data_IF_380577518590
#
_entry.id   IF_380577518590
#
_cell.length_a   1.000
_cell.length_b   1.000
_cell.length_c   1.000
_cell.angle_alpha   90.00
_cell.angle_beta   90.00
_cell.angle_gamma   90.00
#
_symmetry.space_group_name_H-M   'P 1'
#
loop_
_entity.id
_entity.type
_entity.pdbx_description
1 polymer ?
#
# COMPACT_ATOMS: atom_id res chain seq x y z
N UNK A 1 10.81 -4.36 23.67
CA UNK A 1 10.35 -5.72 23.53
C UNK A 1 11.63 -7.00 23.59
N UNK A 2 12.00 -7.43 24.31
CA UNK A 2 12.69 -9.19 23.95
C UNK A 2 12.40 -9.61 22.98
N UNK A 3 12.54 -11.21 23.30
CA UNK A 3 12.12 -11.94 22.25
C UNK A 3 11.10 -13.06 23.23
N UNK A 4 11.18 -12.59 24.38
CA UNK A 4 10.27 -13.01 25.39
C UNK A 4 9.22 -12.52 25.98
N UNK A 5 9.24 -11.09 25.01
CA UNK A 5 7.52 -10.53 25.70
C UNK A 5 8.18 -9.71 26.62
N UNK A 6 9.35 -9.41 27.33
CA UNK A 6 9.42 -8.75 28.42
C UNK A 6 9.77 -7.22 28.14
N UNK A 7 9.33 -5.95 28.70
CA UNK A 7 9.67 -4.58 28.33
C UNK A 7 11.23 -4.31 29.37
N UNK A 8 11.96 -3.86 28.13
CA UNK A 8 12.89 -3.66 28.99
C UNK A 8 12.68 -2.01 28.98
N UNK A 9 13.17 -1.52 30.37
CA UNK A 9 13.19 -0.19 30.77
C UNK A 9 14.11 0.19 30.08
N UNK A 10 13.98 1.75 30.11
CA UNK A 10 15.48 2.59 29.03
C UNK A 10 16.41 2.66 30.75
N UNK A 11 17.50 2.84 30.08
CA UNK A 11 18.74 2.54 31.41
C UNK A 11 18.56 4.13 31.77
N UNK A 12 18.16 5.02 31.40
CA UNK A 12 17.79 6.40 31.57
C UNK A 12 16.98 7.23 32.61
N UNK A 13 15.53 6.14 31.97
CA UNK A 13 14.54 6.48 33.39
C UNK A 13 14.38 6.75 34.19
N UNK A 14 14.96 6.06 35.35
CA UNK A 14 15.56 6.38 36.70
C UNK A 14 16.58 7.98 37.17
N UNK A 15 17.03 7.79 36.22
CA UNK A 15 17.90 9.42 36.13
C UNK A 15 17.28 10.52 35.41
N UNK A 16 16.30 10.52 35.21
CA UNK A 16 15.26 11.55 34.02
C UNK A 16 13.66 11.49 34.19
N UNK A 17 12.88 11.49 34.92
CA UNK A 17 11.85 11.25 35.32
C UNK A 17 10.92 11.72 34.81
N UNK A 18 11.43 13.09 33.84
CA UNK A 18 10.67 13.77 32.67
C UNK A 18 10.75 13.19 31.38
N UNK A 19 11.44 12.28 31.11
CA UNK A 19 11.51 11.09 29.72
C UNK A 19 10.56 10.34 29.89
N UNK A 20 9.96 10.31 28.36
CA UNK A 20 8.72 9.73 27.57
C UNK A 20 9.62 8.52 27.06
N UNK A 21 9.00 7.38 27.16
CA UNK A 21 9.68 6.38 26.46
C UNK A 21 8.72 5.93 25.52
N UNK A 22 9.10 4.98 24.91
CA UNK A 22 8.56 4.46 23.43
C UNK A 22 9.03 3.45 22.93
N UNK A 23 8.71 1.92 22.13
CA UNK A 23 9.26 1.14 21.64
C UNK A 23 9.40 2.12 20.45
N UNK A 24 10.40 1.25 19.20
CA UNK A 24 10.86 1.31 18.22
C UNK A 24 10.48 0.14 17.17
N UNK A 25 10.56 -0.95 17.59
CA UNK A 25 10.03 -2.48 17.14
C UNK A 25 9.05 -2.11 15.91
N UNK A 26 9.41 -1.95 14.81
CA UNK A 26 8.43 -2.19 13.73
C UNK A 26 8.37 -3.68 13.49
N UNK A 27 6.90 -3.91 13.24
CA UNK A 27 6.55 -5.48 13.35
C UNK A 27 6.60 -5.58 11.50
N UNK A 28 7.27 -6.53 11.24
CA UNK A 28 7.27 -6.96 9.94
C UNK A 28 6.36 -8.24 9.82
N UNK A 29 5.23 -7.31 9.50
CA UNK A 29 3.96 -8.25 9.39
C UNK A 29 3.57 -8.71 8.21
N UNK A 30 4.47 -8.62 7.23
CA UNK A 30 4.46 -9.35 5.89
C UNK A 30 5.52 -10.14 5.52
N UNK A 31 4.91 -11.64 5.90
CA UNK A 31 6.13 -12.43 5.58
C UNK A 31 6.73 -12.52 4.09
N UNK A 32 6.32 -12.21 3.41
CA UNK A 32 6.20 -12.33 1.73
C UNK A 32 7.15 -10.74 1.80
N UNK A 33 7.33 -9.49 2.00
CA UNK A 33 7.75 -8.72 1.93
C UNK A 33 8.60 -8.00 2.81
N UNK A 34 10.08 -7.89 2.84
CA UNK A 34 10.68 -7.25 3.64
C UNK A 34 10.15 -5.85 3.68
N UNK A 35 9.54 -5.60 3.01
CA UNK A 35 9.58 -4.04 2.88
C UNK A 35 8.43 -3.40 4.23
N UNK A 36 9.71 -2.83 5.00
CA UNK A 36 8.97 -2.16 5.92
C UNK A 36 7.73 -0.86 5.32
N UNK A 37 6.34 -0.91 5.54
CA UNK A 37 5.25 -0.56 5.00
C UNK A 37 4.35 0.58 6.48
N UNK A 38 4.34 -0.18 7.61
CA UNK A 38 3.66 -0.02 8.77
C UNK A 38 3.95 0.18 9.85
N UNK A 39 3.50 0.93 10.68
CA UNK A 39 3.93 0.74 12.75
C UNK A 39 2.91 0.70 13.03
N UNK A 40 2.74 0.44 14.61
CA UNK A 40 2.01 0.00 15.40
C UNK A 40 2.11 1.49 16.34
N UNK A 41 0.53 1.78 17.01
CA UNK A 41 0.39 3.05 17.61
C UNK A 41 0.59 2.45 18.85
N UNK A 42 0.19 2.01 19.27
CA UNK A 42 0.41 1.01 20.70
C UNK A 42 0.72 -0.71 20.26
N UNK A 43 0.93 -1.06 21.62
CA UNK A 43 0.97 -2.54 22.19
C UNK A 43 0.42 -2.80 23.29
N UNK A 44 -0.38 -3.66 23.79
CA UNK A 44 -1.27 -3.80 24.72
C UNK A 44 -0.64 -4.96 25.62
N UNK A 45 0.41 -5.20 26.82
CA UNK A 45 0.90 -6.08 27.17
C UNK A 45 0.39 -6.50 28.29
N UNK A 46 -0.85 -7.78 28.19
CA UNK A 46 -1.51 -7.51 29.68
C UNK A 46 -2.10 -6.27 30.35
N UNK A 47 -2.23 -5.24 31.30
CA UNK A 47 -2.85 -4.23 31.69
C UNK A 47 -1.92 -3.00 30.97
N UNK A 48 -0.74 -3.27 30.79
CA UNK A 48 0.33 -2.06 30.08
C UNK A 48 -0.15 -1.96 29.09
N UNK A 49 -0.01 -0.65 28.75
CA UNK A 49 -0.39 -0.24 27.33
C UNK A 49 0.93 0.67 27.03
N UNK A 50 2.05 0.37 25.93
CA UNK A 50 2.95 0.13 25.58
C UNK A 50 2.75 1.54 24.48
N UNK A 51 3.41 2.86 24.27
CA UNK A 51 3.44 3.87 22.98
C UNK A 51 4.44 3.63 22.19
N UNK A 52 4.26 3.52 20.80
CA UNK A 52 5.38 3.71 20.28
C UNK A 52 6.07 4.92 20.10
N UNK A 53 7.33 4.79 20.40
CA UNK A 53 8.52 6.30 19.89
C UNK A 53 8.05 7.17 18.91
N UNK A 54 7.07 6.74 17.63
CA UNK A 54 6.44 7.67 16.86
C UNK A 54 5.27 8.57 17.49
N UNK A 55 4.05 7.60 18.04
CA UNK A 55 3.29 8.10 18.99
C UNK A 55 3.81 9.27 20.06
N UNK A 56 4.54 9.08 21.20
CA UNK A 56 5.52 9.33 21.74
C UNK A 56 5.77 11.11 21.26
N UNK A 57 6.82 11.08 20.41
CA UNK A 57 6.96 12.44 19.92
C UNK A 57 6.09 13.15 18.94
N UNK A 58 4.80 12.71 18.52
CA UNK A 58 3.59 13.01 18.16
C UNK A 58 2.95 13.90 19.12
N UNK A 59 2.54 13.02 20.55
CA UNK A 59 1.85 13.60 21.52
C UNK A 59 2.34 14.39 22.49
N UNK A 60 3.89 14.30 22.08
CA UNK A 60 4.72 15.66 22.81
C UNK A 60 4.41 16.90 22.19
N UNK A 61 4.63 16.72 20.88
CA UNK A 61 4.17 18.06 19.85
C UNK A 61 2.67 18.91 19.78
N UNK A 62 2.01 17.79 19.67
CA UNK A 62 0.30 18.12 19.75
C UNK A 62 -0.16 16.87 20.94
N UNK A 63 -0.71 17.62 21.89
CA UNK A 63 -1.29 16.31 23.01
C UNK A 63 -2.60 16.15 23.15
N UNK A 64 -3.02 17.17 22.23
CA UNK A 64 -4.82 16.72 21.58
C UNK A 64 -4.65 15.80 20.85
N UNK A 65 -3.97 14.85 19.69
CA UNK A 65 -3.79 13.98 19.26
C UNK A 65 -4.78 12.70 19.00
N UNK A 66 -5.49 13.06 18.27
CA UNK A 66 -6.24 11.59 18.53
C UNK A 66 -5.58 10.68 17.75
N UNK A 67 -5.49 8.82 18.63
CA UNK A 67 -5.28 8.14 17.87
C UNK A 67 -5.54 6.95 17.66
N UNK A 68 -5.76 5.55 16.97
CA UNK A 68 -6.46 4.53 17.44
C UNK A 68 -5.32 3.54 18.12
N UNK A 69 -6.27 2.67 19.40
CA UNK A 69 -5.20 2.07 20.46
C UNK A 69 -4.57 0.93 19.04
N UNK A 70 -3.54 0.13 19.30
CA UNK A 70 -3.18 -1.15 18.83
C UNK A 70 -3.69 -1.29 17.53
N UNK A 71 -3.17 -0.24 16.89
CA UNK A 71 -3.74 0.24 15.27
C UNK A 71 -2.55 -0.30 14.32
N UNK A 72 -2.36 -0.95 12.99
CA UNK A 72 -1.32 -0.74 12.35
C UNK A 72 -1.75 0.34 11.16
N UNK A 73 -0.68 1.43 11.23
CA UNK A 73 -0.78 2.26 10.19
C UNK A 73 0.34 2.17 9.28
N UNK A 74 -0.43 2.69 8.24
CA UNK A 74 0.39 3.33 6.72
C UNK A 74 1.66 4.19 6.50
N UNK A 75 2.93 4.21 6.71
CA UNK A 75 3.62 5.25 6.68
C UNK A 75 3.73 5.85 5.65
N UNK A 76 3.34 7.38 5.66
CA UNK A 76 3.31 8.10 4.10
C UNK A 76 4.71 8.24 3.80
N UNK A 77 5.53 7.87 3.00
CA UNK A 77 6.68 8.12 2.49
C UNK A 77 6.89 9.42 0.91
N UNK A 78 5.93 9.75 0.62
CA UNK A 78 5.53 10.44 -0.46
C UNK A 78 6.18 11.85 -0.61
N UNK A 79 5.93 12.59 0.73
CA UNK A 79 6.25 14.28 0.77
C UNK A 79 7.23 14.37 1.45
N UNK A 80 8.26 13.72 2.34
CA UNK A 80 8.84 14.15 3.39
C UNK A 80 10.64 13.89 2.87
N UNK A 81 10.95 15.10 2.62
CA UNK A 81 12.60 15.31 2.69
C UNK A 81 13.09 15.16 4.19
N UNK A 82 13.57 14.52 4.95
CA UNK A 82 13.77 14.30 5.88
C UNK A 82 15.26 14.85 6.14
N UNK A 83 15.87 16.03 6.51
CA UNK A 83 17.13 17.02 6.42
C UNK A 83 17.86 15.86 7.39
N UNK A 84 19.06 15.43 6.87
CA UNK A 84 20.11 14.89 7.64
C UNK A 84 21.08 15.60 7.94
N UNK A 85 21.62 16.14 9.14
CA UNK A 85 22.28 16.90 9.56
C UNK A 85 24.02 16.14 10.64
N UNK A 86 24.63 15.71 9.77
CA UNK A 86 25.82 15.50 10.99
C UNK A 86 26.08 16.25 11.97
N UNK A 87 26.93 15.87 13.09
CA UNK A 87 26.88 16.13 14.55
C UNK A 87 27.63 17.23 14.09
N UNK A 88 28.98 17.51 13.40
CA UNK A 88 29.69 18.08 13.33
C UNK A 88 29.25 19.74 12.56
N UNK A 89 27.98 19.50 11.66
CA UNK A 89 27.47 20.72 11.25
C UNK A 89 26.35 21.37 11.80
N UNK A 90 25.86 20.68 13.26
CA UNK A 90 24.93 21.38 13.87
C UNK A 90 25.15 23.14 14.51
N UNK A 91 26.39 23.04 14.79
CA UNK A 91 26.14 24.80 15.00
C UNK A 91 26.07 25.75 13.77
N UNK A 92 25.98 25.30 12.24
CA UNK A 92 26.23 26.02 11.57
C UNK A 92 24.83 26.06 10.69
N UNK A 93 23.73 25.20 11.53
CA UNK A 93 22.72 25.00 11.17
C UNK A 93 21.45 25.24 12.85
N UNK A 94 22.15 25.80 13.52
CA UNK A 94 21.51 26.11 15.05
C UNK A 94 20.09 26.38 14.91
N UNK A 95 20.46 27.66 14.26
CA UNK A 95 18.59 28.78 14.01
C UNK A 95 17.95 27.84 13.26
N UNK A 96 17.91 26.62 12.55
CA UNK A 96 16.97 26.52 11.71
C UNK A 96 16.55 24.67 12.69
N UNK A 97 16.66 24.59 13.82
CA UNK A 97 16.44 23.48 14.38
C UNK A 97 15.39 24.48 15.62
N UNK A 98 15.33 25.67 15.96
CA UNK A 98 14.70 26.58 16.66
C UNK A 98 12.51 25.65 15.87
N UNK A 99 12.02 25.38 17.07
CA UNK A 99 10.79 25.19 17.07
C UNK A 99 10.88 23.90 16.19
N UNK A 100 11.33 22.91 15.70
CA UNK A 100 11.42 21.70 15.05
C UNK A 100 11.45 20.25 15.82
N UNK A 101 11.34 19.14 15.64
CA UNK A 101 11.16 17.80 16.12
C UNK A 101 12.82 17.44 15.38
N UNK A 102 13.34 17.20 16.57
CA UNK A 102 15.11 16.44 16.00
C UNK A 102 14.84 15.27 16.43
N UNK A 103 14.98 14.12 15.55
CA UNK A 103 15.70 12.86 15.82
C UNK A 103 16.60 13.02 15.72
N UNK A 104 17.58 11.73 16.88
CA UNK A 104 18.76 11.92 16.84
C UNK A 104 18.96 10.28 16.95
N UNK A 105 19.69 9.74 16.05
CA UNK A 105 20.21 8.30 15.81
C UNK A 105 21.40 8.05 14.91
N UNK A 106 22.16 6.87 14.72
CA UNK A 106 22.73 6.27 14.42
C UNK A 106 22.25 5.81 12.39
N UNK A 107 22.32 6.91 11.96
CA UNK A 107 22.15 6.62 10.47
C UNK A 107 23.19 5.90 9.25
N UNK A 108 24.30 5.59 9.73
CA UNK A 108 25.50 5.27 8.93
C UNK A 108 25.67 3.26 8.91
N UNK A 109 24.79 2.65 9.94
CA UNK A 109 25.16 1.27 10.06
C UNK A 109 24.10 0.82 8.81
N UNK A 110 24.92 -0.48 8.62
CA UNK A 110 24.31 -1.70 7.84
C UNK A 110 23.09 -2.34 8.59
N UNK A 111 23.35 -2.25 9.78
CA UNK A 111 22.62 -3.48 10.69
C UNK A 111 20.64 -2.48 11.09
N UNK A 112 20.97 -1.05 10.99
CA UNK A 112 19.91 -0.42 11.20
C UNK A 112 19.08 0.21 9.79
N UNK A 113 19.38 -0.33 8.72
CA UNK A 113 18.68 0.00 7.28
C UNK A 113 17.66 -0.94 7.20
N UNK A 114 16.39 -0.44 6.79
CA UNK A 114 15.11 -1.20 6.42
C UNK A 114 14.95 -1.06 5.25
N UNK A 115 14.37 -2.14 4.64
CA UNK A 115 13.62 -1.85 2.97
C UNK A 115 12.51 -1.31 3.55
N UNK A 116 12.55 -0.15 2.18
CA UNK A 116 11.24 0.50 2.76
C UNK A 116 10.38 0.60 0.83
N UNK A 117 9.11 1.12 1.00
CA UNK A 117 8.63 1.91 -0.78
C UNK A 117 9.50 2.53 -1.40
N UNK A 118 10.39 3.56 -0.66
CA UNK A 118 11.29 4.31 -1.39
C UNK A 118 12.85 4.19 -1.40
N UNK A 119 13.39 2.77 -0.89
CA UNK A 119 14.31 2.42 -0.72
C UNK A 119 14.64 2.12 0.41
N UNK A 120 15.99 2.01 0.90
CA UNK A 120 16.54 2.00 2.14
C UNK A 120 16.69 3.00 3.32
N UNK A 121 16.16 2.89 4.15
CA UNK A 121 15.77 4.00 5.15
C UNK A 121 16.12 3.68 6.84
N UNK A 122 17.08 4.76 7.37
CA UNK A 122 17.83 4.34 8.58
C UNK A 122 16.36 4.45 9.62
N UNK A 123 16.48 3.83 10.67
CA UNK A 123 15.65 3.42 11.73
C UNK A 123 15.12 5.20 11.94
N UNK A 124 16.05 6.06 12.44
CA UNK A 124 16.00 7.26 12.85
C UNK A 124 14.96 7.97 11.81
N UNK A 125 14.83 7.61 10.17
CA UNK A 125 14.55 8.14 9.84
C UNK A 125 12.99 8.00 9.42
N UNK A 126 12.51 6.49 9.76
CA UNK A 126 11.34 5.11 9.46
C UNK A 126 10.50 6.43 10.71
N UNK A 127 11.16 6.15 12.24
CA UNK A 127 10.31 7.24 13.05
C UNK A 127 10.59 8.51 13.22
N UNK A 128 11.29 9.68 12.22
CA UNK A 128 10.87 10.68 11.90
C UNK A 128 9.89 10.76 10.61
N UNK A 129 9.84 9.81 10.11
CA UNK A 129 8.29 9.81 8.65
C UNK A 129 6.94 8.94 9.69
N UNK A 130 7.02 8.06 10.55
CA UNK A 130 6.21 7.76 10.90
C UNK A 130 5.53 9.37 11.91
N UNK A 131 6.38 10.20 12.37
CA UNK A 131 5.75 11.20 13.54
C UNK A 131 5.31 12.14 12.84
N UNK A 132 5.88 12.37 11.65
CA UNK A 132 5.49 13.27 10.65
C UNK A 132 3.87 12.72 9.98
N UNK A 133 3.77 11.42 9.67
CA UNK A 133 2.86 10.98 9.06
C UNK A 133 1.49 11.14 10.21
N UNK A 134 1.50 10.88 11.60
CA UNK A 134 0.54 11.14 12.58
C UNK A 134 0.02 12.61 12.85
N UNK A 135 1.51 13.61 12.73
CA UNK A 135 0.97 14.91 13.50
C UNK A 135 0.19 15.48 11.87
N UNK A 136 0.32 15.41 11.06
CA UNK A 136 -0.32 15.91 9.95
C UNK A 136 -1.35 15.25 9.40
N UNK A 137 -1.52 14.00 10.05
CA UNK A 137 -2.98 13.05 9.44
C UNK A 137 -2.94 12.98 8.20
N UNK A 138 -1.73 12.68 7.60
CA UNK A 138 -1.58 11.99 6.41
C UNK A 138 -1.32 10.71 6.46
N UNK A 139 -1.90 10.16 7.11
CA UNK A 139 -2.21 8.46 7.29
C UNK A 139 -3.12 7.96 6.31
N UNK A 140 -2.62 7.05 5.30
CA UNK A 140 -3.35 6.10 4.29
C UNK A 140 -4.20 5.56 4.90
N UNK A 141 -5.14 5.68 4.23
CA UNK A 141 -6.32 4.34 4.56
C UNK A 141 -6.26 3.33 3.95
N UNK A 142 -5.80 2.23 3.95
CA UNK A 142 -6.53 0.88 2.84
C UNK A 142 -8.20 0.57 3.33
N UNK A 143 -8.61 0.40 2.01
CA UNK A 143 -9.47 0.02 1.98
C UNK A 143 -10.09 -0.87 2.48
N UNK A 144 -11.53 -1.41 3.30
CA UNK A 144 -11.86 -3.15 3.77
C UNK A 144 -11.47 -4.11 2.59
N UNK A 145 -10.72 -4.95 2.99
CA UNK A 145 -10.40 -6.23 1.78
C UNK A 145 -11.81 -6.78 0.97
N UNK A 146 -13.15 -6.53 2.29
CA UNK A 146 -14.37 -6.98 1.70
C UNK A 146 -14.97 -6.54 0.36
N UNK A 147 -14.64 -4.55 0.45
CA UNK A 147 -15.01 -3.78 -0.05
C UNK A 147 -13.95 -3.93 -1.20
N UNK A 148 -12.97 -3.63 -1.88
CA UNK A 148 -12.25 -4.65 -2.52
C UNK A 148 -12.39 -5.80 -3.42
N UNK A 149 -12.95 -6.67 -2.77
CA UNK A 149 -13.60 -7.81 -3.70
C UNK A 149 -14.64 -7.68 -3.98
N UNK A 150 -15.84 -6.25 -3.69
CA UNK A 150 -17.31 -6.33 -3.95
C UNK A 150 -17.11 -5.63 -5.69
N UNK A 151 -16.05 -4.54 -5.30
CA UNK A 151 -15.63 -3.81 -5.88
C UNK A 151 -15.32 -4.11 -7.78
N UNK A 152 -14.32 -5.46 -7.21
CA UNK A 152 -13.50 -6.13 -8.13
C UNK A 152 -14.37 -6.82 -8.83
N UNK A 153 -15.56 -7.67 -8.11
CA UNK A 153 -16.85 -8.26 -9.16
C UNK A 153 -17.28 -6.99 -9.96
N UNK A 154 -18.13 -6.24 -9.14
CA UNK A 154 -18.70 -5.32 -9.78
C UNK A 154 -17.93 -4.69 -11.21
N UNK A 155 -16.84 -4.31 -11.00
CA UNK A 155 -15.43 -4.01 -12.32
C UNK A 155 -15.61 -5.14 -13.42
N UNK A 156 -15.47 -6.27 -12.83
CA UNK A 156 -15.21 -7.69 -13.70
C UNK A 156 -16.28 -7.48 -14.66
N UNK A 157 -17.34 -7.56 -13.87
CA UNK A 157 -19.29 -7.40 -14.24
C UNK A 157 -19.49 -6.68 -15.32
N UNK A 158 -18.99 -5.13 -15.01
CA UNK A 158 -19.48 -4.03 -16.40
C UNK A 158 -18.64 -4.51 -17.41
N UNK A 159 -17.15 -4.81 -17.12
CA UNK A 159 -16.17 -5.19 -18.50
C UNK A 159 -16.59 -6.56 -19.20
N UNK A 160 -16.90 -7.39 -18.60
CA UNK A 160 -17.80 -8.62 -19.22
C UNK A 160 -19.07 -7.97 -19.78
N UNK A 161 -19.94 -7.33 -19.29
CA UNK A 161 -21.28 -6.37 -20.31
C UNK A 161 -21.11 -5.99 -21.31
N UNK A 162 -19.33 -5.07 -21.37
CA UNK A 162 -19.08 -4.26 -22.25
C UNK A 162 -18.74 -4.84 -23.76
N UNK A 163 -17.67 -5.78 -23.13
CA UNK A 163 -17.26 -7.10 -24.29
C UNK A 163 -18.25 -7.64 -24.94
N UNK A 164 -19.67 -8.28 -24.30
CA UNK A 164 -20.32 -8.70 -24.97
C UNK A 164 -21.49 -8.27 -25.75
N UNK A 165 -21.34 -6.18 -25.28
CA UNK A 165 -22.60 -5.47 -25.57
C UNK A 165 -21.25 -5.04 -27.63
N UNK A 166 -20.32 -4.44 -27.11
CA UNK A 166 -19.48 -4.88 -28.30
C UNK A 166 -19.09 -5.86 -29.37
N UNK A 167 -19.54 -7.19 -29.21
CA UNK A 167 -19.60 -8.23 -29.70
C UNK A 167 -20.43 -8.46 -30.01
N UNK A 168 -21.62 -8.07 -29.77
CA UNK A 168 -22.83 -8.19 -30.69
C UNK A 168 -22.82 -7.01 -31.36
N UNK A 169 -22.56 -6.38 -31.26
CA UNK A 169 -22.94 -4.91 -32.03
C UNK A 169 -22.28 -4.90 -33.40
N UNK A 170 -20.49 -5.56 -33.21
CA UNK A 170 -19.48 -5.76 -34.40
C UNK A 170 -18.99 -6.90 -34.18
N UNK A 171 -20.12 -7.23 -35.31
CA UNK A 171 -19.71 -8.95 -35.73
C UNK A 171 -18.32 -8.88 -35.98
N UNK A 172 -17.19 -8.86 -36.34
CA UNK A 172 -15.98 -8.80 -35.95
C UNK A 172 -15.40 -8.60 -34.95
N UNK A 173 -15.54 -8.78 -33.89
CA UNK A 173 -14.40 -8.54 -32.56
C UNK A 173 -13.33 -9.77 -32.62
N UNK A 174 -12.27 -9.04 -32.78
CA UNK A 174 -11.20 -10.14 -32.99
C UNK A 174 -10.71 -10.15 -31.60
N UNK A 175 -10.06 -11.32 -31.10
CA UNK A 175 -9.41 -11.70 -29.81
C UNK A 175 -8.57 -10.82 -29.29
N UNK A 176 -7.51 -10.17 -30.31
CA UNK A 176 -6.61 -9.30 -29.72
C UNK A 176 -7.35 -7.85 -29.46
N UNK A 177 -8.80 -7.31 -29.69
CA UNK A 177 -9.78 -5.76 -29.36
C UNK A 177 -9.85 -6.30 -28.08
N UNK A 178 -10.45 -7.43 -27.24
CA UNK A 178 -10.86 -7.74 -26.43
C UNK A 178 -9.86 -7.74 -25.58
N UNK A 179 -8.65 -8.19 -25.92
CA UNK A 179 -6.93 -8.33 -24.92
C UNK A 179 -6.56 -6.66 -24.44
N UNK A 180 -6.60 -6.22 -25.86
CA UNK A 180 -6.58 -4.28 -25.69
C UNK A 180 -7.35 -4.04 -25.09
N UNK A 181 -8.88 -4.11 -24.74
CA UNK A 181 -9.76 -3.40 -23.99
C UNK A 181 -9.21 -3.46 -22.44
N UNK A 182 -9.22 -5.04 -22.47
CA UNK A 182 -8.58 -5.35 -20.94
C UNK A 182 -7.54 -4.44 -20.33
N UNK A 183 -6.44 -4.44 -21.26
CA UNK A 183 -5.04 -3.80 -20.81
C UNK A 183 -5.64 -2.08 -20.51
N UNK A 184 -6.37 -1.96 -21.44
CA UNK A 184 -6.35 0.01 -21.60
C UNK A 184 -7.02 0.15 -20.30
N UNK A 185 -8.29 -0.89 -19.61
CA UNK A 185 -9.07 -0.53 -18.52
C UNK A 185 -8.38 -1.27 -17.54
N UNK A 186 -7.02 -1.88 -17.60
CA UNK A 186 -6.42 -2.12 -16.42
C UNK A 186 -5.30 -0.86 -16.35
N UNK A 187 -4.93 -0.33 -17.11
CA UNK A 187 -4.12 1.06 -17.30
C UNK A 187 -4.78 1.94 -16.52
N UNK A 188 -5.96 2.43 -17.45
CA UNK A 188 -7.17 3.68 -16.18
C UNK A 188 -7.31 3.38 -14.96
N UNK A 189 -7.74 1.95 -14.78
CA UNK A 189 -7.89 1.62 -13.29
C UNK A 189 -6.60 1.86 -11.87
N UNK A 190 -5.52 1.35 -12.99
CA UNK A 190 -4.06 2.12 -11.96
C UNK A 190 -4.33 4.08 -11.80
N UNK A 191 -4.08 4.31 -13.00
CA UNK A 191 -4.22 6.07 -13.10
C UNK A 191 -5.27 6.25 -12.25
N UNK A 192 -6.63 5.52 -11.85
CA UNK A 192 -7.63 6.28 -10.91
C UNK A 192 -6.98 5.96 -9.81
N UNK A 193 -6.41 4.64 -9.35
CA UNK A 193 -6.10 4.58 -8.25
C UNK A 193 -4.76 5.82 -7.44
N UNK A 194 -3.90 5.33 -8.80
CA UNK A 194 -2.81 7.02 -8.62
C UNK A 194 -3.40 8.11 -7.36
N UNK A 195 -4.64 8.89 -8.49
CA UNK A 195 -5.06 9.92 -8.12
C UNK A 195 -6.22 9.80 -6.83
N UNK A 196 -6.76 8.96 -6.55
CA UNK A 196 -6.80 8.93 -5.53
C UNK A 196 -6.38 8.70 -3.98
N UNK A 197 -5.47 8.04 -4.13
CA UNK A 197 -4.07 7.88 -3.54
C UNK A 197 -3.80 9.48 -3.15
N UNK A 198 -3.23 10.21 -4.67
CA UNK A 198 -2.22 11.06 -3.96
C UNK A 198 -3.39 12.62 -3.68
N UNK A 199 -5.19 12.48 -4.03
CA UNK A 199 -6.00 13.49 -3.28
C UNK A 199 -6.41 13.39 -1.91
N UNK A 200 -6.82 12.19 -1.68
CA UNK A 200 -7.11 11.33 -1.16
C UNK A 200 -6.64 10.68 0.00
N UNK A 201 -5.49 10.39 0.20
CA UNK A 201 -4.89 9.81 0.67
C UNK A 201 -5.07 8.31 0.81
N UNK A 202 -6.17 8.01 0.33
CA UNK A 202 -6.85 6.66 0.37
C UNK A 202 -6.33 5.48 -0.76
N UNK A 203 -6.22 4.36 -0.22
CA UNK A 203 -4.93 3.30 -1.14
C UNK A 203 -6.54 2.28 -1.50
N UNK A 204 -6.63 1.93 -2.45
CA UNK A 204 -7.80 0.84 -3.36
C UNK A 204 -7.10 -0.50 -3.42
N UNK A 205 -7.39 -1.15 -2.84
CA UNK A 205 -6.95 -2.87 -3.72
C UNK A 205 -7.56 -3.15 -4.73
N UNK A 206 -6.90 -2.95 -5.94
CA UNK A 206 -7.51 -2.97 -7.44
C UNK A 206 -7.02 -4.79 -7.42
N UNK A 207 -6.24 -5.29 -6.81
CA UNK A 207 -5.91 -6.71 -7.07
C UNK A 207 -6.70 -7.64 -7.48
N UNK A 208 -8.18 -7.86 -7.01
CA UNK A 208 -9.09 -8.66 -7.15
C UNK A 208 -9.87 -8.58 -8.64
N UNK A 209 -9.89 -6.52 -8.44
CA UNK A 209 -10.39 -6.41 -9.73
C UNK A 209 -9.45 -6.63 -11.30
N UNK A 210 -7.99 -6.43 -11.00
CA UNK A 210 -7.29 -6.79 -12.16
C UNK A 210 -7.55 -7.93 -12.19
N UNK A 211 -6.97 -8.72 -11.45
CA UNK A 211 -7.07 -10.85 -11.58
C UNK A 211 -8.49 -10.84 -12.26
N UNK A 212 -9.67 -10.40 -12.13
CA UNK A 212 -10.90 -10.80 -12.54
C UNK A 212 -10.94 -10.03 -14.04
N UNK A 213 -10.67 -8.80 -14.17
CA UNK A 213 -10.91 -8.43 -15.77
C UNK A 213 -9.61 -9.20 -16.16
N UNK A 214 -8.27 -9.89 -15.69
CA UNK A 214 -7.52 -10.48 -16.65
C UNK A 214 -8.02 -12.07 -16.99
N UNK A 215 -8.56 -12.42 -15.68
CA UNK A 215 -8.78 -13.76 -15.89
C UNK A 215 -10.40 -14.03 -17.08
N UNK A 216 -10.89 -13.50 -16.72
CA UNK A 216 -12.58 -12.96 -17.53
C UNK A 216 -12.09 -12.78 -18.76
N UNK A 217 -10.87 -11.71 -19.51
CA UNK A 217 -10.72 -11.39 -20.62
C UNK A 217 -9.99 -12.79 -21.58
N UNK A 218 -8.89 -13.09 -20.59
CA UNK A 218 -8.83 -14.27 -21.06
C UNK A 218 -9.38 -15.46 -21.65
N UNK A 219 -10.71 -15.71 -20.41
CA UNK A 219 -11.64 -16.66 -21.07
C UNK A 219 -12.35 -16.73 -21.96
N UNK A 220 -12.95 -15.60 -21.83
CA UNK A 220 -13.70 -15.00 -22.79
C UNK A 220 -13.22 -14.92 -24.23
N UNK A 221 -11.75 -14.36 -24.78
CA UNK A 221 -11.29 -14.71 -25.56
C UNK A 221 -10.67 -16.21 -26.22
N UNK A 222 -10.61 -16.92 -25.18
CA UNK A 222 -10.87 -18.59 -25.13
C UNK A 222 -11.92 -19.27 -25.79
N UNK A 223 -13.05 -18.69 -25.04
CA UNK A 223 -14.63 -19.05 -25.05
C UNK A 223 -14.61 -18.77 -26.95
N UNK A 224 -14.49 -17.25 -27.58
CA UNK A 224 -14.72 -16.82 -28.52
C UNK A 224 -13.57 -17.83 -29.49
N UNK A 225 -12.70 -18.66 -28.88
CA UNK A 225 -11.62 -19.12 -30.27
C UNK A 225 -12.33 -20.38 -30.34
N UNK A 226 -12.73 -20.99 -29.20
CA UNK A 226 -13.52 -22.30 -29.77
C UNK A 226 -14.17 -22.56 -30.25
N UNK A 227 -15.12 -21.51 -29.82
CA UNK A 227 -16.83 -21.02 -30.99
C UNK A 227 -16.40 -21.18 -32.62
N UNK A 228 -15.61 -20.09 -32.84
CA UNK A 228 -14.87 -19.92 -34.19
C UNK A 228 -14.34 -21.61 -34.87
N UNK A 229 -13.15 -22.27 -34.01
CA UNK A 229 -12.77 -23.58 -34.20
C UNK A 229 -13.86 -24.39 -34.27
N UNK A 230 -15.43 -24.34 -33.76
CA UNK A 230 -16.13 -25.24 -33.95
C UNK A 230 -16.97 -24.90 -35.21
N UNK A 231 -17.28 -23.75 -35.14
CA UNK A 231 -18.22 -23.33 -36.45
C UNK A 231 -17.28 -23.35 -37.82
N UNK A 232 -15.69 -23.72 -37.89
CA UNK A 232 -15.02 -24.40 -39.21
C UNK A 232 -15.15 -25.66 -38.99
N UNK A 233 -15.06 -26.67 -38.09
CA UNK A 233 -15.29 -28.10 -38.00
C UNK A 233 -16.42 -28.38 -38.70
N UNK A 234 -17.68 -27.75 -38.36
CA UNK A 234 -18.51 -28.45 -38.88
C UNK A 234 -18.87 -27.82 -40.54
N UNK A 235 -18.27 -26.59 -41.12
CA UNK A 235 -18.27 -26.22 -42.55
C UNK A 235 -17.36 -26.96 -42.75
N UNK A 236 -16.36 -27.87 -42.57
CA UNK A 236 -15.24 -29.18 -42.65
C UNK A 236 -16.27 -30.13 -43.08
N UNK A 237 -17.33 -30.64 -42.27
CA UNK A 237 -18.10 -31.62 -42.49
C UNK A 237 -19.52 -31.67 -43.57
N UNK A 238 -19.94 -30.49 -43.78
CA UNK A 238 -20.91 -30.46 -44.34
C UNK A 238 -20.19 -29.39 -45.38
N UNK A 239 -19.51 -30.10 -46.31
CA UNK A 239 -19.22 -28.85 -47.40
C UNK A 239 -20.18 -28.83 -48.47
N UNK A 240 -21.10 -29.71 -49.19
CA UNK A 240 -22.34 -29.75 -50.16
C UNK A 240 -23.03 -28.43 -49.74
N UNK A 241 -24.08 -27.94 -48.62
CA UNK A 241 -24.54 -27.25 -47.74
C UNK A 241 -24.65 -25.78 -48.34
N UNK A 242 -23.38 -25.63 -48.67
CA UNK A 242 -22.31 -24.24 -48.84
C UNK A 242 -22.50 -23.57 -50.58
N UNK A 243 -22.79 -24.46 -50.71
CA UNK A 243 -23.41 -24.08 -52.76
C UNK A 243 -24.29 -23.65 -52.94
N UNK A 244 -25.65 -23.84 -52.48
CA UNK A 244 -26.71 -23.42 -53.02
C UNK A 244 -27.54 -22.01 -52.16
N UNK A 245 -26.78 -21.02 -51.56
CA UNK A 245 -27.14 -19.96 -51.03
C UNK A 245 -26.76 -18.33 -52.12
#
# INVERSE_FOLDING_TARGET
>A
ISDDNSVLSSFFTPALPQLREGYTNTTMNNTYSKCLRTYTTTITNGDDMLRSLPLQIALAYQPSLRYEKDAEQLINYSDVHIRKVLPTDISLFADRFKDKIVVIGIASGKEDLHLTPVGDLSGPEIVALSAHTLIHHREITEMPVWLGVVLGFLLTYCFVVTCSYLHIKYEKTDNIRITLSAILVTILLVFINLIVNHFFHYSISLIYAFTGIVLTGNALSFYVGWLLWLQEKKKLKHPEKTLYL
#
